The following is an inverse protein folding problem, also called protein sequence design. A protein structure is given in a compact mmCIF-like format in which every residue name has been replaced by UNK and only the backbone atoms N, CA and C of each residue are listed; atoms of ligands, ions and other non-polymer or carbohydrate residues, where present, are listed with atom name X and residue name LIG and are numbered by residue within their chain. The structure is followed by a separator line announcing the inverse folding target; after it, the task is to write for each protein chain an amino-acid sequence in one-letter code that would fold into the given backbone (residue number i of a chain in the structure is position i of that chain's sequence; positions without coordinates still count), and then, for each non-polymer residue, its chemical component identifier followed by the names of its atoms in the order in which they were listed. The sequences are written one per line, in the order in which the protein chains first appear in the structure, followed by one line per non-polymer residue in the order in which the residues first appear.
data_IF_715195525665
#
_entry.id   IF_715195525665
#
_cell.length_a   1.000
_cell.length_b   1.000
_cell.length_c   1.000
_cell.angle_alpha   90.00
_cell.angle_beta   90.00
_cell.angle_gamma   90.00
#
_symmetry.space_group_name_H-M   'P 1'
#
loop_
_entity.id
_entity.type
_entity.pdbx_description
1 polymer ?
#
# COMPACT_ATOMS: atom_id res chain seq x y z
N UNK A 1 8.30 -2.83 -8.17
CA UNK A 1 6.63 -2.41 -7.99
C UNK A 1 6.37 -3.36 -7.34
N UNK A 2 5.27 -2.81 -6.28
CA UNK A 2 4.31 -3.92 -6.10
C UNK A 2 2.83 -2.99 -6.65
N UNK A 3 2.13 -4.09 -7.56
CA UNK A 3 0.49 -4.03 -7.67
C UNK A 3 -0.39 -4.01 -6.61
N UNK A 4 -0.98 -3.03 -5.87
CA UNK A 4 -1.85 -3.25 -4.92
C UNK A 4 -3.41 -4.02 -5.01
N UNK A 5 -3.09 -4.95 -6.38
CA UNK A 5 -4.35 -5.95 -6.58
C UNK A 5 -5.04 -6.40 -5.25
N UNK A 6 -4.94 -7.18 -4.26
CA UNK A 6 -5.33 -7.19 -2.64
C UNK A 6 -6.05 -6.10 -2.27
N UNK A 7 -5.50 -5.22 -1.98
CA UNK A 7 -5.16 -3.92 -1.15
C UNK A 7 -6.27 -3.12 -2.04
N UNK A 8 -5.90 -3.14 -2.95
CA UNK A 8 -7.05 -2.18 -3.95
C UNK A 8 -8.68 -2.47 -3.66
N UNK A 9 -8.80 -4.02 -3.17
CA UNK A 9 -10.27 -4.63 -3.38
C UNK A 9 -10.73 -4.39 -1.87
N UNK A 10 -9.96 -3.82 -1.18
CA UNK A 10 -9.76 -3.36 0.26
C UNK A 10 -9.96 -1.95 0.47
N UNK A 11 -8.76 -0.96 0.26
CA UNK A 11 -9.03 0.24 -0.09
C UNK A 11 -8.14 0.66 1.04
N UNK A 12 -7.26 2.11 1.13
CA UNK A 12 -6.55 2.37 1.84
C UNK A 12 -7.04 3.59 2.51
N UNK A 13 -8.10 3.92 3.93
CA UNK A 13 -8.63 4.19 4.21
C UNK A 13 -8.23 5.92 4.84
N UNK A 14 -9.65 6.41 4.21
CA UNK A 14 -9.01 7.70 3.39
C UNK A 14 -9.85 8.67 4.43
N UNK A 15 -9.47 9.88 5.02
CA UNK A 15 -10.07 11.06 6.25
C UNK A 15 -11.32 11.16 5.99
N UNK A 16 -12.00 10.96 4.77
CA UNK A 16 -13.58 10.71 4.91
C UNK A 16 -14.23 10.07 3.61
N UNK A 17 -15.27 9.09 4.10
CA UNK A 17 -15.99 8.41 2.93
C UNK A 17 -14.89 7.19 2.78
N UNK A 18 -15.81 5.99 2.84
CA UNK A 18 -15.31 4.86 2.74
C UNK A 18 -15.13 4.58 0.68
N UNK A 19 -13.91 3.94 0.57
CA UNK A 19 -14.10 3.53 -0.62
C UNK A 19 -14.79 2.99 -1.26
N UNK A 20 -15.30 2.85 -2.57
CA UNK A 20 -15.97 1.71 -3.53
C UNK A 20 -14.95 0.88 -3.89
N UNK A 21 -15.67 -0.30 -3.52
CA UNK A 21 -14.71 -1.67 -3.99
C UNK A 21 -14.79 -1.56 -5.47
N UNK A 22 -13.51 -2.20 -6.45
CA UNK A 22 -13.31 -2.17 -7.76
C UNK A 22 -13.61 -3.92 -8.34
N UNK A 23 -14.24 -4.08 -9.28
CA UNK A 23 -14.01 -5.49 -9.36
C UNK A 23 -12.76 -6.28 -9.91
N UNK A 24 -12.33 -7.33 -9.21
CA UNK A 24 -11.15 -7.79 -9.69
C UNK A 24 -10.27 -7.69 -11.22
N UNK A 25 -11.25 -8.23 -12.06
CA UNK A 25 -10.36 -7.76 -13.78
C UNK A 25 -9.96 -6.31 -13.37
N UNK A 26 -11.43 -5.31 -13.25
CA UNK A 26 -10.86 -3.73 -13.41
C UNK A 26 -9.23 -3.76 -12.48
N UNK A 27 -9.38 -4.16 -11.47
CA UNK A 27 -7.97 -4.10 -10.60
C UNK A 27 -6.62 -4.69 -11.94
N UNK A 28 -7.22 -6.04 -12.04
CA UNK A 28 -5.90 -6.66 -12.82
C UNK A 28 -5.71 -5.56 -14.77
N UNK A 29 -6.75 -5.20 -15.12
CA UNK A 29 -6.70 -4.10 -16.05
C UNK A 29 -5.55 -2.67 -15.67
N UNK A 30 -5.86 -1.89 -14.77
CA UNK A 30 -5.20 -1.19 -14.48
C UNK A 30 -3.89 -1.66 -13.91
N UNK A 31 -3.55 -2.71 -13.49
CA UNK A 31 -2.15 -3.12 -12.88
C UNK A 31 -1.27 -3.04 -14.40
N UNK A 32 -1.75 -3.75 -15.55
CA UNK A 32 -1.36 -3.49 -16.32
C UNK A 32 -0.65 -2.33 -16.87
N UNK A 33 -2.11 -1.40 -16.96
CA UNK A 33 -1.43 -0.19 -17.77
C UNK A 33 -0.50 0.50 -16.76
N UNK A 34 -0.65 0.47 -15.72
CA UNK A 34 0.36 1.16 -15.02
C UNK A 34 1.84 0.54 -14.90
N UNK A 35 1.90 -0.68 -14.91
CA UNK A 35 2.91 -1.43 -15.21
C UNK A 35 3.65 -0.87 -17.43
N UNK A 36 2.59 -0.59 -18.24
CA UNK A 36 3.33 -0.10 -19.46
C UNK A 36 3.71 1.47 -18.94
N UNK A 37 2.97 2.10 -18.30
CA UNK A 37 3.90 3.49 -17.86
C UNK A 37 4.99 3.53 -16.93
N UNK A 38 5.14 2.41 -15.74
CA UNK A 38 6.30 2.59 -15.32
C UNK A 38 7.67 1.72 -16.32
N UNK A 39 7.38 1.35 -17.46
CA UNK A 39 8.45 0.97 -18.19
C UNK A 39 8.93 2.37 -19.03
N UNK A 40 8.78 3.19 -18.76
CA UNK A 40 9.27 4.42 -19.12
C UNK A 40 10.82 4.94 -18.08
N UNK A 41 10.60 4.64 -16.87
CA UNK A 41 11.12 5.17 -15.40
C UNK A 41 11.94 3.99 -14.84
N UNK A 42 11.80 2.90 -15.42
CA UNK A 42 12.77 1.75 -14.86
C UNK A 42 12.75 0.46 -15.85
N UNK A 43 14.04 0.08 -15.63
CA UNK A 43 14.39 -0.91 -16.96
C UNK A 43 13.99 -2.53 -16.91
N UNK A 44 12.88 -3.08 -17.50
CA UNK A 44 12.39 -4.55 -17.31
C UNK A 44 13.15 -5.23 -18.00
N UNK A 45 14.55 -5.51 -17.03
CA UNK A 45 15.10 -6.95 -18.10
C UNK A 45 15.56 -8.09 -17.24
N UNK A 46 16.54 -9.22 -17.84
CA UNK A 46 16.83 -10.33 -17.24
C UNK A 46 18.52 -9.84 -15.74
N UNK A 47 18.69 -8.41 -15.93
CA UNK A 47 19.79 -8.31 -14.71
C UNK A 47 19.45 -8.31 -13.51
N UNK A 48 20.55 -8.46 -12.77
CA UNK A 48 20.39 -8.46 -11.64
C UNK A 48 19.24 -7.55 -10.69
N UNK A 49 19.69 -6.47 -11.78
CA UNK A 49 18.98 -4.71 -11.03
C UNK A 49 17.25 -4.87 -11.90
N UNK A 50 17.32 -5.88 -12.83
CA UNK A 50 16.09 -5.62 -13.24
C UNK A 50 15.33 -5.65 -12.57
N UNK A 51 13.99 -4.30 -12.89
CA UNK A 51 12.87 -4.39 -12.31
C UNK A 51 11.47 -5.55 -12.38
N UNK A 52 11.32 -5.61 -11.04
CA UNK A 52 10.05 -7.08 -10.79
C UNK A 52 8.65 -6.14 -10.77
N UNK A 53 7.98 -6.08 -11.54
CA UNK A 53 6.01 -6.11 -11.17
C UNK A 53 5.79 -7.64 -10.06
N UNK A 54 5.55 -7.17 -9.21
CA UNK A 54 4.38 -8.15 -8.32
C UNK A 54 2.94 -7.84 -7.91
N UNK A 55 2.30 -8.48 -8.06
CA UNK A 55 1.01 -8.58 -7.26
C UNK A 55 0.87 -8.99 -6.11
N UNK A 56 0.45 -8.36 -5.14
CA UNK A 56 0.02 -8.67 -3.82
C UNK A 56 -1.31 -9.67 -3.94
N UNK A 57 -1.62 -9.71 -5.08
CA UNK A 57 -3.43 -10.55 -4.69
C UNK A 57 -2.58 -12.25 -5.10
N UNK A 58 -1.42 -12.22 -5.44
CA UNK A 58 -0.70 -13.77 -5.49
C UNK A 58 -0.56 -14.35 -4.25
N UNK A 59 -0.53 -13.78 -2.92
CA UNK A 59 -0.47 -14.28 -1.70
C UNK A 59 -1.84 -14.32 -0.95
N UNK A 60 -1.87 -12.85 -1.21
CA UNK A 60 -3.26 -12.94 0.00
C UNK A 60 -4.08 -13.48 -1.05
N UNK A 61 -5.10 -14.00 -1.76
CA UNK A 61 -6.14 -15.29 -2.38
C UNK A 61 -5.95 -16.11 -1.88
N UNK A 62 -4.86 -16.49 -1.92
CA UNK A 62 -4.91 -18.48 -1.10
C UNK A 62 -4.69 -18.26 -0.01
N UNK A 63 -4.61 -16.94 0.96
CA UNK A 63 -4.38 -16.73 2.64
C UNK A 63 -6.08 -17.45 3.00
N UNK A 64 -6.13 -18.05 3.97
CA UNK A 64 -7.50 -18.53 4.41
C UNK A 64 -7.45 -17.21 5.40
N UNK A 65 -8.71 -17.31 6.01
CA UNK A 65 -9.19 -15.90 6.82
C UNK A 65 -8.43 -16.55 8.20
N UNK A 66 -8.25 -17.79 8.53
CA UNK A 66 -7.78 -18.33 9.71
C UNK A 66 -6.09 -18.27 9.66
N UNK A 67 -5.11 -18.33 8.82
CA UNK A 67 -3.76 -18.07 8.27
C UNK A 67 -3.76 -16.32 8.39
N UNK A 68 -4.78 -15.78 8.02
CA UNK A 68 -4.58 -14.17 7.96
C UNK A 68 -4.54 -13.79 9.68
N UNK A 69 -5.46 -14.43 10.47
CA UNK A 69 -6.03 -14.18 11.51
C UNK A 69 -4.89 -14.26 12.84
N UNK A 70 -4.35 -15.83 12.08
CA UNK A 70 -3.52 -16.24 13.41
C UNK A 70 -2.28 -15.91 12.74
N UNK A 71 -1.90 -15.81 11.67
CA UNK A 71 0.08 -15.20 11.43
C UNK A 71 -0.41 -13.76 11.47
N UNK A 72 -0.81 -12.96 10.49
CA UNK A 72 -0.50 -12.17 10.35
C UNK A 72 -1.44 -11.12 12.04
N UNK A 73 -2.81 -11.39 12.40
CA UNK A 73 -3.94 -10.31 12.94
C UNK A 73 -2.98 -10.30 14.30
N UNK A 74 -2.48 -11.65 14.78
CA UNK A 74 -1.80 -11.42 16.69
C UNK A 74 -0.66 -10.63 16.56
N UNK A 75 -0.57 -10.19 15.42
CA UNK A 75 1.27 -9.15 15.65
C UNK A 75 0.49 -8.04 15.78
N UNK A 76 -0.34 -7.39 15.54
CA UNK A 76 -1.37 -5.97 15.72
C UNK A 76 -1.89 -5.89 17.08
N UNK A 77 -2.35 -5.06 18.00
CA UNK A 77 -2.78 -4.71 19.10
C UNK A 77 -3.78 -3.71 18.55
N UNK A 78 -4.79 -4.06 18.64
CA UNK A 78 -6.15 -3.03 18.30
C UNK A 78 -5.94 -1.69 19.40
N UNK A 79 -5.73 -1.55 20.24
CA UNK A 79 -5.26 -0.42 20.87
C UNK A 79 -4.67 0.63 20.03
N UNK A 80 -3.20 0.23 19.26
CA UNK A 80 -1.95 0.77 19.08
C UNK A 80 -2.91 0.94 17.66
N UNK A 81 -3.44 0.41 16.83
CA UNK A 81 -4.16 0.42 15.63
C UNK A 81 -5.13 2.00 15.65
N UNK A 82 -5.74 1.69 16.91
CA UNK A 82 -7.32 2.69 16.70
C UNK A 82 -6.48 3.78 17.37
N UNK A 83 -5.19 4.63 17.77
CA UNK A 83 -4.61 5.67 18.44
C UNK A 83 -3.52 5.88 16.75
N UNK A 84 -3.87 5.62 16.08
CA UNK A 84 -3.49 6.17 14.67
C UNK A 84 -4.07 7.25 14.13
N UNK A 85 -3.63 8.59 13.60
CA UNK A 85 -4.66 9.80 13.69
C UNK A 85 -5.74 9.66 12.39
N UNK A 86 -5.60 8.55 11.41
CA UNK A 86 -6.25 8.45 10.20
C UNK A 86 -7.24 7.84 10.94
N UNK A 87 -7.42 6.71 11.89
CA UNK A 87 -8.26 5.90 12.59
C UNK A 87 -9.22 6.43 13.53
N UNK A 88 -8.10 7.22 14.19
CA UNK A 88 -9.00 8.02 15.53
C UNK A 88 -9.96 9.39 14.93
N UNK A 89 -9.61 10.05 13.63
CA UNK A 89 -10.70 10.90 13.17
C UNK A 89 -11.85 10.69 12.54
N UNK A 90 -11.52 9.08 12.50
CA UNK A 90 -12.30 7.99 11.52
C UNK A 90 -13.62 7.92 12.23
N UNK A 91 -13.03 7.29 13.83
CA UNK A 91 -14.13 6.98 14.91
C UNK A 91 -14.75 7.88 15.58
N UNK A 92 -14.12 9.34 15.63
CA UNK A 92 -15.15 10.31 15.96
C UNK A 92 -16.05 10.50 15.51
N UNK A 93 -16.03 10.34 14.17
CA UNK A 93 -17.29 10.65 13.10
C UNK A 93 -17.75 9.57 12.60
N UNK A 94 -17.81 9.04 11.24
CA UNK A 94 -18.79 8.36 10.57
C UNK A 94 -18.78 6.63 10.95
N UNK A 95 -17.55 6.32 11.27
CA UNK A 95 -17.06 5.20 11.80
C UNK A 95 -15.77 4.88 10.56
N UNK A 96 -15.41 3.21 10.88
CA UNK A 96 -14.80 2.51 10.26
C UNK A 96 -14.97 1.18 10.35
N UNK A 97 -15.13 0.10 8.74
CA UNK A 97 -15.79 -0.78 8.76
C UNK A 97 -14.11 -1.52 8.79
N UNK A 98 -14.81 -3.18 9.03
CA UNK A 98 -13.55 -3.71 9.53
C UNK A 98 -12.36 -4.12 8.49
N UNK A 99 -13.17 -3.81 7.49
CA UNK A 99 -12.26 -4.02 6.16
C UNK A 99 -11.42 -3.18 5.59
N UNK A 100 -11.56 -1.79 6.25
CA UNK A 100 -10.67 -0.49 5.92
C UNK A 100 -9.71 -0.96 6.90
N UNK A 101 -10.50 -0.87 8.25
CA UNK A 101 -9.24 -1.20 9.74
C UNK A 101 -8.34 -2.64 9.38
N UNK A 102 -9.11 -3.07 8.54
CA UNK A 102 -7.91 -4.73 8.10
C UNK A 102 -6.41 -4.55 7.28
N UNK A 103 -6.58 -3.19 6.60
CA UNK A 103 -5.77 -2.57 5.24
C UNK A 103 -4.28 -2.72 5.63
N UNK A 104 -4.10 -2.42 7.04
CA UNK A 104 -2.73 -1.88 7.16
C UNK A 104 -2.01 -3.57 7.53
N UNK A 105 -3.04 -4.82 7.69
CA UNK A 105 -2.22 -5.83 8.21
C UNK A 105 -2.06 -6.59 6.24
N UNK A 106 -2.78 -6.09 5.52
CA UNK A 106 -2.27 -6.45 4.06
C UNK A 106 -1.22 -6.20 3.87
N UNK A 107 -1.09 -4.28 4.07
CA UNK A 107 -0.09 -4.14 3.42
C UNK A 107 1.33 -4.20 4.07
N UNK A 108 1.25 -4.55 5.37
CA UNK A 108 2.95 -4.73 6.37
C UNK A 108 2.59 -6.05 5.93
N UNK A 109 1.95 -7.07 5.65
CA UNK A 109 2.49 -8.19 5.38
C UNK A 109 2.35 -8.70 4.11
N UNK A 110 2.47 -7.65 2.63
CA UNK A 110 3.24 -7.53 1.88
C UNK A 110 4.90 -7.48 2.04
N UNK A 111 5.02 -6.27 2.82
CA UNK A 111 6.59 -6.79 3.05
C UNK A 111 7.03 -7.73 3.47
N UNK A 112 6.49 -8.64 4.27
CA UNK A 112 7.21 -9.46 4.81
C UNK A 112 7.22 -10.84 3.63
N UNK A 113 6.38 -10.71 2.38
CA UNK A 113 6.22 -11.96 1.26
C UNK A 113 7.22 -11.14 0.62
N UNK A 114 7.63 -9.67 0.52
CA UNK A 114 8.52 -8.95 -0.87
C UNK A 114 9.81 -9.39 -0.31
N UNK A 115 10.35 -9.80 1.04
CA UNK A 115 11.64 -9.85 1.72
C UNK A 115 11.28 -11.75 1.86
N UNK A 116 10.56 -12.70 1.51
CA UNK A 116 10.50 -13.56 1.50
C UNK A 116 11.00 -14.32 0.20
N UNK A 117 10.14 -13.46 -0.82
CA UNK A 117 10.13 -14.09 -2.74
C UNK A 117 11.39 -13.07 -2.72
N UNK A 118 12.00 -11.97 -2.54
CA UNK A 118 13.01 -10.69 -3.28
C UNK A 118 13.91 -10.97 -2.43
N UNK A 119 14.16 -10.55 -0.96
CA UNK A 119 15.15 -9.83 -0.47
C UNK A 119 14.82 -8.38 -0.66
N UNK A 120 13.57 -8.24 -0.50
CA UNK A 120 12.80 -6.66 -0.26
C UNK A 120 13.65 -5.93 1.35
N UNK A 121 14.67 -5.38 1.03
CA UNK A 121 15.17 -4.79 2.32
C UNK A 121 14.59 -3.13 2.70
N UNK A 122 13.95 -2.24 1.39
CA UNK A 122 13.71 -1.50 1.67
C UNK A 122 12.53 -0.88 0.86
N UNK A 123 11.65 0.02 1.59
CA UNK A 123 10.25 0.10 1.24
C UNK A 123 10.03 1.45 1.21
N UNK A 124 10.23 2.07 -0.27
CA UNK A 124 9.46 3.76 -0.49
C UNK A 124 8.47 4.07 -0.42
N UNK A 125 8.07 5.57 0.15
CA UNK A 125 6.22 6.00 -0.69
C UNK A 125 6.42 7.45 -0.22
N UNK A 126 5.22 7.67 -0.30
CA UNK A 126 4.99 9.18 -0.05
C UNK A 126 4.69 9.12 1.71
N UNK A 127 5.48 10.47 2.07
CA UNK A 127 5.17 10.91 3.38
C UNK A 127 3.98 10.43 4.08
N UNK A 128 2.78 9.94 3.58
CA UNK A 128 1.49 10.15 4.38
C UNK A 128 1.64 8.46 4.00
N UNK A 129 2.20 7.17 3.38
CA UNK A 129 2.17 6.41 3.62
C UNK A 129 3.27 5.76 4.77
N UNK A 130 3.81 6.84 5.76
CA UNK A 130 5.12 6.00 6.56
C UNK A 130 4.68 5.29 7.62
N UNK A 131 3.39 5.58 8.21
CA UNK A 131 2.90 4.51 9.45
C UNK A 131 2.31 3.31 8.83
N UNK A 132 2.03 3.13 7.56
CA UNK A 132 2.04 1.61 6.80
C UNK A 132 3.17 0.79 6.84
N UNK A 133 4.38 1.66 6.19
CA UNK A 133 5.36 0.86 5.94
C UNK A 133 6.39 0.38 7.02
N UNK A 134 5.93 1.51 8.12
CA UNK A 134 6.77 0.99 9.52
C UNK A 134 5.69 -0.60 10.01
N UNK A 135 4.40 0.07 9.92
CA UNK A 135 3.51 -1.25 10.65
C UNK A 135 3.99 -2.87 9.93
N UNK A 136 4.82 -2.92 7.97
CA UNK A 136 5.75 -4.10 7.88
C UNK A 136 6.74 -3.84 8.31
N UNK A 137 7.58 -2.66 8.29
CA UNK A 137 8.99 -2.90 9.21
C UNK A 137 8.84 -3.80 10.36
N UNK A 138 8.00 -3.42 10.91
CA UNK A 138 7.58 -4.25 12.48
C UNK A 138 7.11 -5.47 12.62
N UNK A 139 6.11 -5.72 11.38
CA UNK A 139 6.12 -7.12 11.19
C UNK A 139 7.19 -8.25 10.53
N UNK A 140 7.56 -7.59 9.32
CA UNK A 140 9.06 -8.72 9.11
C UNK A 140 10.03 -8.65 10.30
N UNK A 141 9.87 -7.62 11.33
CA UNK A 141 11.28 -8.24 12.57
C UNK A 141 10.17 -9.13 13.33
N UNK A 142 9.48 -9.11 13.49
CA UNK A 142 8.45 -10.15 14.58
C UNK A 142 8.58 -11.48 13.89
N UNK A 143 8.01 -11.63 12.44
CA UNK A 143 8.03 -12.80 11.92
C UNK A 143 9.00 -13.65 11.31
N UNK A 144 10.33 -12.81 10.75
CA UNK A 144 11.21 -13.18 10.44
C UNK A 144 12.44 -12.89 11.25
N UNK A 145 12.61 -12.11 11.88
CA UNK A 145 13.84 -11.67 13.07
C UNK A 145 14.61 -10.84 11.85
N UNK A 146 14.41 -10.35 11.30
CA UNK A 146 15.11 -9.55 10.10
C UNK A 146 14.85 -7.72 10.21
N UNK A 147 16.04 -7.39 10.27
CA UNK A 147 15.76 -5.77 10.22
C UNK A 147 15.68 -5.47 8.89
N UNK A 148 14.70 -4.29 8.24
CA UNK A 148 14.67 -3.84 7.12
C UNK A 148 14.26 -2.40 7.37
N UNK A 149 14.34 -2.20 6.13
CA UNK A 149 14.30 -0.29 6.75
C UNK A 149 13.17 0.27 5.72
N UNK A 150 12.71 1.59 5.98
CA UNK A 150 11.65 2.59 5.27
C UNK A 150 12.12 3.73 5.14
N UNK A 151 11.65 4.09 3.89
CA UNK A 151 12.30 5.77 3.51
C UNK A 151 11.11 6.03 3.32
N UNK A 152 10.88 7.75 3.51
CA UNK A 152 9.32 8.12 2.81
C UNK A 152 10.19 9.46 1.90
N UNK A 153 9.28 9.51 0.90
CA UNK A 153 9.42 11.37 0.07
C UNK A 153 8.58 11.93 0.51
N UNK A 154 8.87 13.31 0.59
CA UNK A 154 8.10 14.59 0.96
C UNK A 154 6.87 14.51 -0.04
N UNK A 155 5.94 14.88 0.39
CA UNK A 155 4.87 15.33 -0.68
C UNK A 155 4.98 16.76 -1.42
N UNK A 156 5.03 17.00 -2.46
CA UNK A 156 4.72 17.82 -3.33
C UNK A 156 4.04 19.21 -3.45
N UNK A 157 4.44 19.87 -2.55
CA UNK A 157 3.18 21.11 -2.63
C UNK A 157 4.05 22.81 -3.48
N UNK A 158 2.91 23.57 -3.54
CA UNK A 158 3.57 24.40 -4.94
C UNK A 158 3.81 26.11 -3.55
N UNK A 159 5.07 26.36 -4.01
CA UNK A 159 5.25 27.55 -3.25
C UNK A 159 4.38 28.60 -2.65
N UNK A 160 2.74 28.72 -3.44
CA UNK A 160 1.70 28.97 -2.69
C UNK A 160 0.99 28.31 -1.68
N UNK A 161 1.25 27.39 -1.49
CA UNK A 161 1.05 26.00 -0.32
C UNK A 161 -0.17 24.69 -1.36
N UNK A 162 -0.79 25.02 -2.26
CA UNK A 162 -1.15 24.43 -3.05
C UNK A 162 -0.88 23.17 -3.19
N UNK A 163 -1.46 21.99 -3.53
CA UNK A 163 -1.25 20.61 -3.74
C UNK A 163 -0.94 20.39 -5.10
N UNK A 164 0.20 19.98 -5.17
CA UNK A 164 0.65 20.19 -6.50
C UNK A 164 -0.22 19.01 -7.32
N UNK A 165 -0.50 19.00 -8.60
CA UNK A 165 -0.91 18.25 -9.55
C UNK A 165 -2.03 18.28 -9.70
N UNK A 166 -2.82 19.50 -9.24
CA UNK A 166 -4.18 20.00 -9.47
C UNK A 166 -4.22 20.79 -10.60
N UNK A 167 -4.27 20.60 -11.96
CA UNK A 167 -4.73 21.91 -12.97
C UNK A 167 -5.32 23.23 -12.32
N UNK A 168 -5.28 23.90 -13.18
CA UNK A 168 -5.68 25.62 -12.72
C UNK A 168 -7.48 25.58 -12.85
N UNK A 169 -7.90 24.23 -13.13
CA UNK A 169 -9.52 23.77 -13.32
C UNK A 169 -9.38 22.54 -12.25
N UNK A 170 -8.74 22.28 -11.33
CA UNK A 170 -9.18 20.88 -10.17
C UNK A 170 -9.18 19.63 -10.67
N UNK A 171 -8.86 19.31 -11.85
CA UNK A 171 -8.54 18.35 -12.32
C UNK A 171 -7.15 17.70 -11.92
N UNK A 172 -7.16 16.12 -12.07
CA UNK A 172 -5.67 15.56 -12.01
C UNK A 172 -4.90 16.17 -13.07
N UNK A 173 -3.41 15.32 -13.55
CA UNK A 173 -2.71 15.41 -14.26
C UNK A 173 -2.31 14.32 -14.93
N UNK A 174 -2.59 13.52 -15.67
CA UNK A 174 -2.40 12.04 -16.04
C UNK A 174 -1.29 12.27 -17.01
N UNK A 175 -0.42 10.72 -16.56
CA UNK A 175 0.77 10.45 -17.68
C UNK A 175 -0.01 9.48 -18.85
N UNK A 176 -1.09 9.42 -18.75
CA UNK A 176 -1.91 8.26 -19.95
C UNK A 176 -2.09 9.93 -20.99
N UNK A 177 -1.40 9.79 -22.26
CA UNK A 177 -1.87 10.79 -22.93
C UNK A 177 -3.29 10.74 -23.21
N UNK A 178 -4.10 9.76 -23.50
CA UNK A 178 -5.41 9.53 -24.01
C UNK A 178 -6.56 9.64 -22.75
#
# INVERSE_FOLDING_TARGET
MLAGGATGLIGDPRDTGERTLNAADTVLEWTERIRGQLEKFVDFDNASTGAIVENNLEWTRDMSAIEFLRDVGKHFSVNVMLDRDVIRRRLDGEGISYTEFSYLLLQANDYVELYRRHHCVLQIGGSDQWGNIIAGVRLVRQKLGVTVHALTVPLVTAADGAKFGKSTGGGNLWLDPR
#
